data_IF_970567086070
#
_entry.id   IF_970567086070
#
_cell.length_a   1.000
_cell.length_b   1.000
_cell.length_c   1.000
_cell.angle_alpha   90.00
_cell.angle_beta   90.00
_cell.angle_gamma   90.00
#
_symmetry.space_group_name_H-M   'P 1'
#
loop_
_entity.id
_entity.type
_entity.pdbx_description
1 polymer ?
#
# COMPACT_ATOMS: atom_id res chain seq x y z
N UNK A 1 -15.34 -31.57 -20.66
CA UNK A 1 -14.31 -30.94 -21.17
C UNK A 1 -14.82 -29.84 -21.34
N UNK A 2 -15.63 -29.08 -22.73
CA UNK A 2 -15.73 -28.08 -23.10
C UNK A 2 -16.03 -26.75 -22.16
N UNK A 3 -16.64 -27.43 -20.61
CA UNK A 3 -17.03 -26.19 -19.83
C UNK A 3 -15.93 -26.16 -18.95
N UNK A 4 -14.87 -27.06 -18.12
CA UNK A 4 -13.89 -27.26 -17.94
C UNK A 4 -12.90 -26.04 -19.13
N UNK A 5 -12.72 -26.24 -19.91
CA UNK A 5 -11.99 -25.23 -20.59
C UNK A 5 -12.44 -24.21 -20.61
N UNK A 6 -13.87 -23.56 -20.72
CA UNK A 6 -14.11 -22.44 -20.70
C UNK A 6 -14.07 -20.97 -19.57
N UNK A 7 -14.47 -22.37 -18.40
CA UNK A 7 -13.97 -21.44 -16.83
C UNK A 7 -11.96 -21.44 -17.17
N UNK A 8 -11.80 -22.47 -17.16
CA UNK A 8 -9.95 -21.94 -17.62
C UNK A 8 -9.56 -21.54 -18.22
N UNK A 9 -10.44 -20.44 -19.32
CA UNK A 9 -9.97 -19.83 -20.31
C UNK A 9 -10.56 -17.78 -19.68
N UNK A 10 -11.83 -17.67 -18.89
CA UNK A 10 -12.13 -16.85 -18.26
C UNK A 10 -11.29 -16.80 -17.52
N UNK A 11 -10.93 -17.15 -16.15
CA UNK A 11 -9.47 -17.04 -15.14
C UNK A 11 -8.50 -16.63 -15.45
N UNK A 12 -8.04 -17.22 -16.97
CA UNK A 12 -6.92 -16.77 -17.49
C UNK A 12 -7.06 -15.31 -17.79
N UNK A 13 -8.14 -14.77 -18.77
CA UNK A 13 -8.33 -13.70 -18.80
C UNK A 13 -8.12 -12.48 -17.99
N UNK A 14 -9.20 -13.29 -16.82
CA UNK A 14 -9.64 -11.99 -14.92
C UNK A 14 -8.12 -12.16 -14.56
N UNK A 15 -7.24 -13.45 -14.93
CA UNK A 15 -5.68 -13.16 -14.31
C UNK A 15 -4.83 -12.31 -14.89
N UNK A 16 -4.74 -12.68 -16.04
CA UNK A 16 -4.14 -11.48 -17.03
C UNK A 16 -4.73 -9.58 -17.03
N UNK A 17 -6.25 -9.33 -16.76
CA UNK A 17 -6.50 -8.25 -16.33
C UNK A 17 -5.98 -7.28 -15.09
N UNK A 18 -6.35 -8.52 -14.17
CA UNK A 18 -5.58 -8.32 -12.42
C UNK A 18 -4.03 -8.02 -13.13
N UNK A 19 -3.50 -8.79 -13.29
CA UNK A 19 -2.09 -8.48 -13.82
C UNK A 19 -1.73 -7.22 -14.30
N UNK A 20 -2.43 -6.53 -15.63
CA UNK A 20 -2.18 -5.40 -15.97
C UNK A 20 -2.91 -4.04 -15.56
N UNK A 21 -3.87 -4.12 -14.21
CA UNK A 21 -4.00 -3.47 -13.59
C UNK A 21 -3.04 -3.34 -12.19
N UNK A 22 -2.25 -4.17 -11.83
CA UNK A 22 -1.44 -4.22 -10.79
C UNK A 22 0.31 -3.91 -11.40
N UNK A 23 0.23 -4.05 -12.56
CA UNK A 23 1.43 -2.79 -13.26
C UNK A 23 1.40 -1.52 -13.15
N UNK A 24 -0.11 -1.09 -13.64
CA UNK A 24 -0.38 0.19 -14.17
C UNK A 24 -0.21 1.12 -12.81
N UNK A 25 -0.50 0.24 -11.48
CA UNK A 25 -0.69 1.14 -10.21
C UNK A 25 0.35 0.86 -9.77
N UNK A 26 1.56 -0.05 -9.76
CA UNK A 26 3.02 0.07 -8.65
C UNK A 26 3.97 0.79 -9.27
N UNK A 27 3.95 0.79 -10.80
CA UNK A 27 4.64 1.27 -11.44
C UNK A 27 4.84 2.81 -11.43
N UNK A 28 3.36 3.42 -10.78
CA UNK A 28 3.38 4.86 -10.62
C UNK A 28 4.52 5.38 -9.44
N UNK A 29 5.18 6.07 -9.69
CA UNK A 29 5.90 7.03 -8.51
C UNK A 29 5.39 7.90 -7.31
N UNK A 30 5.63 7.43 -6.09
CA UNK A 30 5.36 8.65 -5.11
C UNK A 30 5.30 8.19 -3.58
N UNK A 31 6.69 8.80 -4.00
CA UNK A 31 6.85 8.94 -2.25
C UNK A 31 6.21 9.52 -1.48
N UNK A 32 5.77 9.20 0.45
CA UNK A 32 5.66 10.12 0.77
C UNK A 32 5.23 11.78 0.91
N UNK A 33 4.77 12.54 0.88
CA UNK A 33 4.24 14.06 0.48
C UNK A 33 4.45 14.05 -1.07
N UNK A 34 4.82 13.32 -2.49
CA UNK A 34 4.39 13.29 -3.63
C UNK A 34 3.60 12.46 -3.80
N UNK A 35 2.67 12.10 -3.28
CA UNK A 35 1.72 11.46 -3.59
C UNK A 35 0.37 11.93 -4.73
N UNK A 36 0.48 12.88 -5.83
CA UNK A 36 -0.29 13.57 -6.26
C UNK A 36 -0.34 12.50 -7.40
N UNK A 37 0.98 11.94 -8.20
CA UNK A 37 0.24 10.71 -9.39
C UNK A 37 -0.72 10.07 -9.34
N UNK A 38 -0.60 9.43 -7.69
CA UNK A 38 -1.86 8.06 -7.34
C UNK A 38 -2.92 8.81 -6.81
N UNK A 39 -2.62 9.89 -6.36
CA UNK A 39 -4.37 10.95 -6.14
C UNK A 39 -5.18 11.03 -7.60
N UNK A 40 -4.40 11.39 -8.97
CA UNK A 40 -4.54 11.98 -9.38
C UNK A 40 -5.23 10.42 -10.33
N UNK A 41 -4.80 8.90 -10.15
CA UNK A 41 -4.90 7.94 -10.89
C UNK A 41 -6.09 7.77 -9.95
N UNK A 42 -6.37 7.34 -8.81
CA UNK A 42 -7.24 7.37 -7.41
C UNK A 42 -8.65 7.88 -8.49
N UNK A 43 -8.58 9.42 -8.57
CA UNK A 43 -9.66 10.57 -8.73
C UNK A 43 -10.29 9.73 -10.23
N UNK A 44 -9.48 9.47 -11.09
CA UNK A 44 -9.84 9.43 -12.13
C UNK A 44 -10.38 8.08 -12.14
N UNK A 45 -10.20 7.02 -11.44
CA UNK A 45 -10.32 5.64 -11.36
C UNK A 45 -11.90 5.76 -10.37
N UNK A 46 -12.37 6.74 -9.32
CA UNK A 46 -13.21 6.30 -8.75
C UNK A 46 -14.50 7.81 -8.85
N UNK A 47 -14.81 8.43 -9.14
CA UNK A 47 -15.42 9.87 -9.83
C UNK A 47 -16.61 9.43 -10.60
N UNK A 48 -16.46 7.62 -11.36
CA UNK A 48 -17.94 7.67 -12.63
C UNK A 48 -18.43 6.38 -10.74
N UNK A 49 -18.08 6.38 -10.37
CA UNK A 49 -18.64 5.19 -9.02
C UNK A 49 -19.56 5.92 -8.09
N UNK A 50 -18.99 7.14 -7.58
CA UNK A 50 -18.81 7.49 -6.19
C UNK A 50 -19.92 9.04 -6.59
N UNK A 51 -20.84 9.34 -5.07
CA UNK A 51 -21.42 10.42 -5.64
C UNK A 51 -20.61 11.53 -5.32
N UNK A 52 -19.64 11.38 -4.48
CA UNK A 52 -18.75 12.60 -5.08
C UNK A 52 -17.06 11.92 -4.40
N UNK A 53 -16.27 13.31 -4.60
CA UNK A 53 -15.12 12.86 -4.24
C UNK A 53 -14.17 13.99 -3.45
N UNK A 54 -13.73 13.47 -2.67
CA UNK A 54 -13.12 14.48 -1.59
C UNK A 54 -11.75 14.43 -1.30
N UNK A 55 -10.88 15.57 -0.92
CA UNK A 55 -9.58 15.56 -0.01
C UNK A 55 -9.92 15.39 1.22
N UNK A 56 -8.89 15.52 1.71
CA UNK A 56 -8.62 16.07 3.00
C UNK A 56 -7.56 17.37 2.89
N UNK A 57 -6.69 17.69 4.23
CA UNK A 57 -6.01 18.77 3.98
C UNK A 57 -4.26 18.67 3.47
N UNK A 58 -4.08 17.05 4.18
CA UNK A 58 -2.73 16.50 3.73
C UNK A 58 -2.66 16.21 1.82
N UNK A 59 -3.96 15.69 1.55
CA UNK A 59 -3.88 15.48 0.31
C UNK A 59 -4.40 14.05 -0.06
N UNK A 60 -4.70 13.11 1.26
CA UNK A 60 -5.70 12.21 1.40
C UNK A 60 -6.65 12.53 -0.19
N UNK A 61 -7.08 11.28 -0.52
CA UNK A 61 -8.17 11.49 -1.52
C UNK A 61 -9.41 10.10 -1.20
N UNK A 62 -10.93 10.36 -1.17
CA UNK A 62 -11.77 9.82 -0.65
C UNK A 62 -13.18 9.14 -1.65
N UNK A 63 -13.51 8.51 -1.82
CA UNK A 63 -15.17 8.65 -2.65
C UNK A 63 -16.12 8.49 -1.45
N UNK A 64 -17.34 9.31 -1.48
CA UNK A 64 -18.09 8.96 -0.86
C UNK A 64 -19.43 8.46 -1.55
N UNK A 65 -19.76 7.43 -0.94
CA UNK A 65 -21.24 6.83 -1.13
C UNK A 65 -22.40 7.00 -0.46
N UNK A 66 -22.85 7.95 -0.09
CA UNK A 66 -24.28 8.54 0.52
C UNK A 66 -25.36 7.18 0.73
N UNK A 67 -26.30 7.28 1.91
CA UNK A 67 -26.74 6.38 2.36
C UNK A 67 -28.46 6.82 2.29
N UNK A 68 -29.54 6.19 1.70
CA UNK A 68 -30.62 6.46 2.27
C UNK A 68 -31.30 6.16 3.53
N UNK A 69 -30.64 5.18 3.82
CA UNK A 69 -30.98 4.52 5.15
C UNK A 69 -30.77 6.07 6.34
N UNK A 70 -32.02 6.14 7.00
CA UNK A 70 -32.11 6.76 8.46
C UNK A 70 -31.13 6.18 9.57
N UNK A 71 -30.03 7.10 9.41
CA UNK A 71 -28.92 6.84 10.75
C UNK A 71 -28.13 5.77 10.53
N UNK A 72 -27.96 6.02 9.28
CA UNK A 72 -26.49 4.74 8.64
C UNK A 72 -25.28 4.98 9.10
N UNK A 73 -24.42 4.20 9.79
CA UNK A 73 -23.45 4.62 10.40
C UNK A 73 -22.24 4.86 9.34
N UNK A 74 -21.36 5.48 9.70
CA UNK A 74 -20.49 6.28 9.06
C UNK A 74 -19.22 5.29 8.47
N UNK A 75 -18.44 4.22 7.58
CA UNK A 75 -17.42 3.90 7.31
C UNK A 75 -16.52 4.15 6.44
N UNK A 76 -15.50 4.10 7.64
CA UNK A 76 -14.53 4.65 6.31
C UNK A 76 -13.22 3.25 5.92
N UNK A 77 -13.03 2.85 4.89
CA UNK A 77 -12.01 2.08 4.28
C UNK A 77 -10.98 3.06 3.64
N UNK A 78 -9.88 2.92 4.11
CA UNK A 78 -8.71 3.58 3.42
C UNK A 78 -7.44 2.69 3.33
N UNK A 79 -7.06 3.09 2.41
CA UNK A 79 -5.27 2.53 2.00
C UNK A 79 -4.44 3.95 1.88
N UNK A 80 -3.51 3.40 1.99
CA UNK A 80 -2.41 4.50 1.55
C UNK A 80 -1.18 4.49 0.31
N UNK A 81 -1.34 6.27 -0.31
CA UNK A 81 -0.74 6.15 -1.50
C UNK A 81 0.54 6.30 -1.76
N UNK A 82 1.46 6.62 -0.97
CA UNK A 82 2.82 6.53 -0.29
C UNK A 82 3.32 5.18 -0.90
N UNK A 83 4.57 4.94 -1.05
CA UNK A 83 5.72 3.98 -1.34
C UNK A 83 7.00 4.29 -0.28
N UNK A 84 7.47 3.43 0.03
CA UNK A 84 9.07 3.52 0.49
C UNK A 84 9.89 4.55 -0.53
N UNK A 85 11.20 5.42 -0.35
CA UNK A 85 11.55 5.80 -1.26
C UNK A 85 12.75 6.54 -0.72
N UNK A 86 13.01 7.61 -1.49
CA UNK A 86 14.22 8.50 -0.98
C UNK A 86 14.26 9.98 -1.26
N UNK A 87 14.84 10.99 -0.64
CA UNK A 87 14.23 12.48 -1.13
C UNK A 87 16.18 12.82 -1.01
N UNK A 88 16.58 13.36 -2.12
CA UNK A 88 17.59 14.20 -2.40
C UNK A 88 18.10 15.14 -0.91
N UNK A 89 19.09 15.03 -0.06
CA UNK A 89 19.52 16.02 0.74
C UNK A 89 20.28 16.81 0.78
N UNK A 90 21.65 16.69 -0.53
CA UNK A 90 22.36 17.18 -0.88
C UNK A 90 23.12 16.67 -2.26
N UNK A 91 23.65 17.71 -3.04
CA UNK A 91 24.27 17.37 -4.58
C UNK A 91 26.02 17.75 -4.35
N UNK A 92 26.18 17.13 -3.86
CA UNK A 92 27.84 16.66 -3.64
C UNK A 92 29.08 17.70 -4.73
N UNK A 93 30.03 17.76 -4.77
CA UNK A 93 30.62 18.65 -5.81
C UNK A 93 31.07 17.84 -7.06
N UNK A 94 31.39 16.16 -6.47
CA UNK A 94 31.87 15.22 -7.58
C UNK A 94 30.36 14.82 -8.75
N UNK A 95 28.97 15.37 -8.47
CA UNK A 95 27.48 15.79 -9.05
C UNK A 95 27.06 14.23 -8.39
N UNK A 96 27.66 13.49 -6.98
CA UNK A 96 26.82 12.38 -6.61
C UNK A 96 25.40 12.59 -5.60
N UNK A 97 24.61 12.34 -4.80
CA UNK A 97 23.83 12.62 -4.17
C UNK A 97 24.14 11.87 -2.59
N UNK A 98 23.72 12.54 -1.96
CA UNK A 98 23.29 11.61 -0.39
C UNK A 98 21.93 12.12 -0.08
N UNK A 99 21.20 11.60 0.23
CA UNK A 99 19.67 11.03 0.55
C UNK A 99 19.55 10.82 1.73
N UNK A 100 17.97 11.93 1.95
CA UNK A 100 17.47 10.50 3.50
C UNK A 100 16.24 9.63 2.92
N UNK A 101 16.04 8.74 3.79
CA UNK A 101 15.29 7.91 3.33
C UNK A 101 14.36 8.23 3.81
N UNK A 102 12.99 7.72 2.76
CA UNK A 102 11.47 7.72 3.18
C UNK A 102 10.72 6.51 3.59
N UNK A 103 10.31 6.66 4.92
CA UNK A 103 9.76 4.89 4.83
C UNK A 103 11.23 4.12 5.47
N UNK A 104 10.66 2.85 5.96
CA UNK A 104 11.91 1.72 6.02
C UNK A 104 12.36 1.59 5.53
N UNK A 105 13.70 0.85 5.37
CA UNK A 105 14.47 0.45 4.54
C UNK A 105 15.75 -0.36 5.16
N UNK A 106 16.00 -1.67 4.41
CA UNK A 106 17.02 -2.50 4.52
C UNK A 106 18.00 -2.26 4.20
N UNK A 107 19.51 -1.36 4.80
CA UNK A 107 20.22 -1.57 3.50
C UNK A 107 20.99 -1.96 3.24
N UNK A 108 20.99 -3.45 3.31
CA UNK A 108 21.40 -4.74 2.21
C UNK A 108 20.87 -4.66 0.44
N UNK A 109 19.47 -4.54 0.75
CA UNK A 109 18.82 -3.92 -0.74
C UNK A 109 18.43 -2.74 -0.80
N UNK A 110 19.33 -1.92 -0.53
CA UNK A 110 19.74 -0.61 -1.48
C UNK A 110 20.28 -0.61 -2.42
N UNK A 111 22.11 -0.73 -2.02
CA UNK A 111 23.16 -1.06 -2.93
C UNK A 111 23.07 -1.78 -4.03
N UNK A 112 24.08 -1.16 -4.84
CA UNK A 112 23.83 -1.32 -6.45
C UNK A 112 22.45 -1.82 -7.13
N UNK A 113 21.04 -1.03 -6.83
CA UNK A 113 20.21 -0.64 -7.60
C UNK A 113 19.96 0.23 -8.02
N UNK A 114 18.98 0.26 -9.07
CA UNK A 114 18.54 1.30 -10.05
C UNK A 114 17.18 1.69 -9.19
N UNK A 115 17.46 3.27 -9.38
CA UNK A 115 16.62 3.79 -9.34
C UNK A 115 15.87 5.07 -10.74
N UNK A 116 15.27 5.79 -9.85
CA UNK A 116 14.31 7.15 -10.94
C UNK A 116 14.04 8.20 -9.59
N UNK A 117 14.98 9.36 -10.10
CA UNK A 117 14.85 10.69 -9.60
C UNK A 117 13.93 11.20 -10.56
N UNK A 118 13.13 11.99 -9.23
CA UNK A 118 11.66 12.85 -9.84
C UNK A 118 12.08 14.22 -9.51
N UNK A 119 12.50 15.10 -10.32
CA UNK A 119 12.37 16.49 -9.60
C UNK A 119 11.57 17.36 -9.72
N UNK A 120 11.50 18.50 -9.24
CA UNK A 120 10.17 19.02 -8.81
C UNK A 120 9.31 19.79 -10.27
N UNK A 121 9.71 19.91 -10.76
CA UNK A 121 9.78 19.72 -12.79
C UNK A 121 9.04 18.98 -13.05
N UNK A 122 9.54 18.02 -13.10
CA UNK A 122 8.33 16.58 -13.40
C UNK A 122 9.79 15.80 -14.38
N UNK A 123 10.57 16.26 -14.35
CA UNK A 123 11.91 15.72 -15.16
C UNK A 123 12.07 14.06 -14.13
N UNK A 124 12.42 13.10 -15.15
CA UNK A 124 12.60 11.69 -14.72
C UNK A 124 14.04 11.30 -14.80
N UNK A 125 14.80 11.25 -13.55
CA UNK A 125 16.25 10.90 -14.42
C UNK A 125 16.98 9.49 -13.64
N UNK A 126 17.48 8.50 -14.38
CA UNK A 126 18.10 7.40 -14.04
C UNK A 126 19.23 7.52 -13.12
N UNK A 127 19.11 6.58 -12.04
CA UNK A 127 19.96 7.18 -10.72
C UNK A 127 20.62 5.24 -10.13
N UNK A 128 21.73 5.03 -9.93
CA UNK A 128 22.11 4.27 -9.30
C UNK A 128 22.45 4.51 -7.90
N UNK A 129 22.03 3.20 -6.80
CA UNK A 129 22.92 3.48 -5.62
C UNK A 129 24.37 2.38 -5.79
N UNK A 130 25.31 3.44 -5.11
CA UNK A 130 26.66 2.87 -5.47
C UNK A 130 26.85 1.72 -4.12
N UNK A 131 28.11 1.03 -4.48
CA UNK A 131 28.57 -0.03 -3.56
C UNK A 131 30.40 -0.09 -3.92
N UNK A 132 31.11 -0.57 -2.92
CA UNK A 132 31.78 0.16 -2.85
C UNK A 132 32.91 -1.38 -3.44
N UNK A 133 33.16 -1.76 -4.43
CA UNK A 133 33.62 -2.92 -4.84
C UNK A 133 34.69 -3.80 -4.13
N UNK A 134 34.87 -4.92 -4.02
CA UNK A 134 35.92 -5.84 -2.86
C UNK A 134 37.30 -5.49 -3.39
N UNK A 135 37.55 -4.85 -4.78
CA UNK A 135 39.30 -4.33 -4.78
C UNK A 135 39.21 -3.43 -4.17
N UNK A 136 38.32 -2.17 -3.79
CA UNK A 136 38.66 -1.68 -3.30
C UNK A 136 38.86 -1.15 -1.26
N UNK A 137 38.44 -2.48 -1.08
CA UNK A 137 37.91 -3.30 0.53
C UNK A 137 38.92 -4.23 1.22
N UNK A 138 40.21 -4.39 -0.06
CA UNK A 138 40.87 -5.44 0.33
C UNK A 138 41.67 -4.56 1.72
N UNK A 139 41.65 -5.47 3.19
CA UNK A 139 42.82 -5.11 4.04
C UNK A 139 42.37 -3.78 4.89
N UNK A 140 40.74 -3.98 4.66
CA UNK A 140 40.25 -2.73 5.83
C UNK A 140 39.58 -3.45 6.44
N UNK A 141 39.62 -4.67 6.35
CA UNK A 141 38.32 -5.76 7.70
C UNK A 141 37.34 -6.50 6.92
N UNK A 142 37.12 -6.19 5.70
CA UNK A 142 36.01 -6.66 4.49
C UNK A 142 34.46 -5.73 4.48
N UNK A 143 34.10 -5.90 3.80
CA UNK A 143 32.80 -5.20 3.76
C UNK A 143 31.73 -5.06 5.03
N UNK A 144 31.73 -3.74 5.67
CA UNK A 144 30.69 -3.08 6.47
C UNK A 144 29.69 -3.38 6.18
N UNK A 145 28.46 -3.47 7.00
CA UNK A 145 26.99 -2.92 6.20
C UNK A 145 26.65 -1.86 6.10
N UNK A 146 26.70 -1.07 5.28
CA UNK A 146 26.13 0.28 5.17
C UNK A 146 25.59 0.98 5.71
N UNK A 147 25.39 2.03 6.22
CA UNK A 147 24.11 2.82 6.65
C UNK A 147 23.94 3.48 5.71
N UNK A 148 22.17 3.87 5.49
CA UNK A 148 22.08 4.36 4.12
C UNK A 148 22.61 5.78 3.56
N UNK A 149 22.64 6.64 4.96
CA UNK A 149 23.66 8.14 4.71
C UNK A 149 24.54 7.97 3.86
N UNK A 150 25.66 6.87 4.23
CA UNK A 150 26.83 6.49 3.26
C UNK A 150 26.53 6.04 2.31
N UNK A 151 25.63 5.52 1.93
CA UNK A 151 25.32 4.86 0.28
C UNK A 151 24.99 5.92 -0.57
N UNK A 152 25.74 6.28 -2.21
CA UNK A 152 25.87 7.23 -2.70
C UNK A 152 24.85 7.01 -3.73
N UNK A 153 24.33 8.14 -4.17
CA UNK A 153 23.00 7.85 -5.04
C UNK A 153 23.99 8.57 -7.03
N UNK A 154 24.21 8.09 -7.65
CA UNK A 154 24.47 8.79 -9.02
C UNK A 154 23.73 8.36 -9.69
N UNK A 155 23.96 9.72 -10.68
CA UNK A 155 23.52 10.10 -11.93
C UNK A 155 24.41 9.97 -13.24
N UNK A 156 25.78 9.73 -12.86
CA UNK A 156 26.54 10.23 -13.84
C UNK A 156 27.00 11.47 -14.49
N UNK A 157 27.04 12.29 -13.52
CA UNK A 157 27.20 13.75 -13.83
C UNK A 157 28.75 13.96 -13.00
N UNK A 158 29.11 14.87 -13.94
CA UNK A 158 30.43 15.42 -13.43
C UNK A 158 30.83 15.97 -12.46
N UNK A 159 29.74 16.53 -12.29
CA UNK A 159 29.85 17.97 -10.71
C UNK A 159 28.78 18.45 -10.79
N UNK A 160 28.60 19.17 -9.49
CA UNK A 160 27.36 19.51 -9.21
C UNK A 160 26.48 20.90 -10.08
N UNK A 161 27.28 21.44 -10.61
CA UNK A 161 26.71 22.36 -11.62
C UNK A 161 26.09 21.66 -12.45
N UNK A 162 26.63 20.75 -13.57
CA UNK A 162 25.56 19.82 -13.76
C UNK A 162 24.63 18.92 -13.82
N UNK A 163 24.67 18.25 -12.54
CA UNK A 163 23.55 17.83 -11.69
C UNK A 163 22.35 19.01 -11.62
N UNK A 164 22.57 20.09 -11.27
CA UNK A 164 21.53 21.10 -11.12
C UNK A 164 21.42 22.02 -12.23
N UNK A 165 21.72 21.70 -13.26
CA UNK A 165 21.43 22.06 -15.09
C UNK A 165 20.11 21.10 -15.37
N UNK A 166 19.88 19.71 -14.61
CA UNK A 166 19.14 19.00 -14.92
C UNK A 166 17.60 19.39 -14.35
N UNK A 167 17.96 20.52 -13.38
CA UNK A 167 16.84 21.40 -12.23
C UNK A 167 16.80 19.59 -11.11
N UNK A 168 18.01 19.19 -10.75
CA UNK A 168 17.83 18.28 -9.72
C UNK A 168 18.35 19.53 -8.27
N UNK A 169 17.54 18.92 -7.09
CA UNK A 169 17.25 20.22 -5.93
C UNK A 169 17.09 19.25 -4.93
N UNK A 170 17.70 19.34 -3.53
CA UNK A 170 17.49 18.86 -2.34
C UNK A 170 15.80 18.88 -2.20
N UNK A 171 15.29 18.01 -1.85
CA UNK A 171 13.90 17.97 -1.92
C UNK A 171 13.43 16.62 -2.83
N UNK A 172 13.68 16.70 -4.45
CA UNK A 172 13.50 15.53 -5.02
C UNK A 172 13.44 14.49 -4.80
N UNK A 173 12.75 13.82 -5.16
CA UNK A 173 12.22 12.12 -4.84
C UNK A 173 12.98 11.10 -5.52
N UNK A 174 13.26 9.98 -4.79
CA UNK A 174 13.80 8.55 -5.23
C UNK A 174 12.96 7.65 -5.64
N UNK A 175 12.70 6.59 -6.19
CA UNK A 175 12.01 5.52 -6.30
C UNK A 175 12.60 4.80 -6.89
N UNK A 176 12.49 3.11 -6.17
CA UNK A 176 13.09 1.76 -7.42
C UNK A 176 12.55 1.90 -8.80
N UNK A 177 13.26 1.55 -9.39
CA UNK A 177 13.05 1.55 -10.63
C UNK A 177 12.92 0.04 -11.18
N UNK A 178 11.93 -0.62 -10.64
CA UNK A 178 11.12 -2.17 -11.27
C UNK A 178 10.18 -2.35 -11.59
N UNK A 179 10.29 -2.86 -12.56
CA UNK A 179 8.69 -2.72 -13.28
C UNK A 179 8.05 -4.30 -13.30
N UNK A 180 6.83 -4.66 -12.66
CA UNK A 180 5.67 -5.25 -12.72
C UNK A 180 6.32 -6.68 -13.22
N UNK A 181 6.68 -7.95 -13.05
CA UNK A 181 6.72 -9.10 -13.77
C UNK A 181 5.58 -10.54 -13.38
N UNK A 182 5.53 -11.11 -14.03
CA UNK A 182 4.47 -12.09 -13.76
C UNK A 182 5.80 -13.12 -13.38
N UNK A 183 5.44 -14.09 -12.47
CA UNK A 183 6.08 -15.35 -12.51
C UNK A 183 5.70 -15.83 -13.12
N UNK A 184 6.93 -17.41 -13.32
CA UNK A 184 7.17 -18.58 -14.18
C UNK A 184 5.53 -19.47 -13.79
N UNK A 185 5.04 -19.55 -13.26
CA UNK A 185 4.07 -20.53 -13.10
C UNK A 185 2.47 -19.39 -13.38
N UNK A 186 2.62 -17.94 -13.59
CA UNK A 186 1.31 -17.11 -14.18
C UNK A 186 0.22 -16.85 -12.54
N UNK A 187 1.06 -17.37 -11.14
CA UNK A 187 0.36 -16.94 -10.49
C UNK A 187 0.68 -16.00 -9.52
N UNK A 188 2.03 -15.75 -9.16
CA UNK A 188 2.57 -14.57 -8.75
C UNK A 188 2.95 -13.89 -9.26
N UNK A 189 2.94 -12.27 -8.51
CA UNK A 189 3.88 -11.47 -9.03
C UNK A 189 5.08 -10.46 -8.40
N UNK A 190 5.97 -10.23 -9.32
CA UNK A 190 7.10 -9.81 -8.64
C UNK A 190 6.93 -7.51 -8.94
N UNK A 191 7.17 -6.85 -7.85
CA UNK A 191 6.75 -5.19 -8.88
C UNK A 191 7.45 -4.51 -7.35
N UNK A 192 7.69 -3.45 -7.49
CA UNK A 192 7.74 -2.30 -6.39
C UNK A 192 6.42 -2.34 -5.90
N UNK A 193 6.23 -1.54 -4.58
CA UNK A 193 5.37 -0.83 -4.01
C UNK A 193 4.38 -1.56 -4.02
N UNK A 194 4.05 -2.86 -3.36
CA UNK A 194 2.75 -3.77 -3.18
C UNK A 194 2.30 -3.04 -1.70
N UNK A 195 3.24 -2.81 -0.89
CA UNK A 195 2.74 -1.67 0.34
C UNK A 195 3.10 -0.43 -0.29
N UNK A 196 2.05 0.62 -0.53
CA UNK A 196 0.86 0.03 -0.49
C UNK A 196 -0.41 0.20 -1.82
N UNK A 197 0.46 -0.40 -2.77
CA UNK A 197 -0.73 -0.34 -4.31
C UNK A 197 -1.41 -1.33 -4.09
N UNK A 198 -1.92 -2.66 -3.04
CA UNK A 198 -2.84 -3.33 -3.08
C UNK A 198 -3.73 -2.76 -2.63
N UNK A 199 -3.39 -1.94 -1.84
CA UNK A 199 -4.75 -1.01 -1.05
C UNK A 199 -4.90 -0.04 -1.90
N UNK A 200 -4.52 1.06 -2.84
CA UNK A 200 -5.07 1.67 -3.24
C UNK A 200 -5.97 0.76 -4.64
N UNK A 201 -5.35 -0.32 -5.20
CA UNK A 201 -6.25 -0.68 -6.17
C UNK A 201 -7.26 -1.43 -5.80
N UNK A 202 -7.07 -1.89 -3.99
CA UNK A 202 -8.08 -2.55 -3.90
C UNK A 202 -9.44 -1.56 -3.68
N UNK A 203 -8.78 -0.48 -3.30
CA UNK A 203 -10.38 0.94 -2.72
C UNK A 203 -11.01 1.20 -4.58
N UNK A 204 -10.06 1.14 -5.40
CA UNK A 204 -10.76 1.76 -6.88
C UNK A 204 -11.54 0.55 -6.97
N UNK A 205 -10.76 -1.00 -6.92
CA UNK A 205 -12.10 -1.91 -7.48
C UNK A 205 -12.97 -1.87 -6.48
N UNK A 206 -13.47 -1.64 -5.29
CA UNK A 206 -14.29 -1.79 -4.65
C UNK A 206 -15.19 -0.66 -4.66
N UNK A 207 -15.18 0.25 -5.33
CA UNK A 207 -15.94 1.71 -5.24
C UNK A 207 -16.79 1.18 -7.04
N UNK A 208 -15.71 0.47 -7.63
CA UNK A 208 -16.41 0.28 -8.92
C UNK A 208 -17.60 -1.18 -8.90
N UNK A 209 -16.93 -2.48 -8.18
CA UNK A 209 -18.03 -3.36 -7.76
C UNK A 209 -19.12 -2.36 -6.78
N UNK A 210 -19.20 -1.92 -6.09
CA UNK A 210 -20.73 -0.98 -5.20
C UNK A 210 -21.17 -0.18 -6.06
N UNK A 211 -20.73 0.53 -7.43
CA UNK A 211 -21.67 0.74 -8.33
C UNK A 211 -22.94 0.94 -8.71
N UNK A 212 -23.59 1.75 -8.54
CA UNK A 212 -25.43 1.55 -8.20
C UNK A 212 -25.77 0.95 -7.46
N UNK A 213 -25.09 0.39 -6.61
CA UNK A 213 -25.89 -0.46 -5.04
C UNK A 213 -26.30 0.30 -4.37
N UNK A 214 -27.24 -0.12 -3.20
CA UNK A 214 -27.33 0.94 -1.90
C UNK A 214 -26.66 0.19 -1.04
N UNK A 215 -26.55 1.27 -0.20
CA UNK A 215 -25.64 0.67 0.86
C UNK A 215 -26.75 1.14 2.13
N UNK A 216 -26.54 0.36 3.43
CA UNK A 216 -27.20 0.92 4.45
C UNK A 216 -26.03 1.65 5.26
N UNK A 217 -24.74 1.69 5.36
CA UNK A 217 -23.83 2.86 5.65
C UNK A 217 -23.19 3.54 4.68
N UNK A 218 -23.04 5.09 5.40
CA UNK A 218 -22.22 6.23 4.88
C UNK A 218 -20.67 5.44 4.47
N UNK A 219 -20.42 5.39 3.34
CA UNK A 219 -19.32 5.21 3.01
C UNK A 219 -18.02 6.26 2.43
N UNK A 220 -17.08 6.39 3.43
CA UNK A 220 -16.04 6.68 2.52
C UNK A 220 -14.74 6.10 2.47
N UNK A 221 -14.48 5.74 1.06
CA UNK A 221 -13.59 4.96 0.63
C UNK A 221 -12.46 5.79 -0.14
N UNK A 222 -11.07 5.38 0.23
CA UNK A 222 -10.22 5.81 -0.46
C UNK A 222 -8.55 5.78 -0.03
N UNK A 223 -7.87 6.57 -0.18
CA UNK A 223 -6.37 6.26 0.05
C UNK A 223 -5.86 7.54 0.98
N UNK A 224 -5.11 7.45 1.99
CA UNK A 224 -4.58 8.18 2.89
C UNK A 224 -2.88 8.48 2.21
N UNK A 225 -2.55 9.83 2.81
CA UNK A 225 -0.79 10.10 2.56
C UNK A 225 0.03 9.70 3.62
N UNK A 226 1.54 9.91 3.36
CA UNK A 226 2.24 9.96 4.82
C UNK A 226 1.89 8.42 5.64
N UNK A 227 1.66 7.45 5.07
CA UNK A 227 1.61 5.98 6.02
C UNK A 227 2.98 5.98 6.64
N UNK A 228 4.11 5.35 5.58
CA UNK A 228 5.29 5.27 5.56
C UNK A 228 5.87 6.44 6.67
N UNK A 229 5.69 7.39 6.89
CA UNK A 229 6.44 8.68 7.96
C UNK A 229 5.60 8.07 9.21
N UNK A 230 4.90 7.73 9.46
CA UNK A 230 4.13 7.57 10.77
C UNK A 230 2.73 7.89 10.70
N UNK A 231 2.25 7.06 10.15
CA UNK A 231 0.63 6.75 9.61
C UNK A 231 -0.40 8.28 9.86
N UNK A 232 -0.08 9.15 9.17
CA UNK A 232 0.09 10.81 9.25
C UNK A 232 -1.17 11.06 8.40
N UNK A 233 -1.73 10.54 7.43
CA UNK A 233 -3.21 10.72 6.79
C UNK A 233 -4.20 10.27 7.91
N UNK A 234 -3.83 9.20 8.26
CA UNK A 234 -5.13 8.32 9.12
C UNK A 234 -5.66 9.11 10.21
N UNK A 235 -4.40 9.90 10.60
CA UNK A 235 -5.08 10.89 11.65
C UNK A 235 -6.16 11.94 10.92
N UNK A 236 -5.80 12.39 10.09
CA UNK A 236 -6.36 13.52 9.09
C UNK A 236 -7.77 12.93 8.47
N UNK A 237 -7.59 12.02 8.01
CA UNK A 237 -9.02 11.55 7.56
C UNK A 237 -10.09 10.73 8.77
N UNK A 238 -9.25 9.99 9.24
CA UNK A 238 -10.22 9.81 10.54
C UNK A 238 -11.20 11.07 11.35
N UNK A 239 -10.28 11.82 11.89
CA UNK A 239 -11.00 13.49 12.49
C UNK A 239 -11.77 13.64 11.22
N UNK A 240 -11.36 14.09 10.00
CA UNK A 240 -12.29 14.64 8.76
C UNK A 240 -13.79 13.72 8.53
N UNK A 241 -13.91 12.89 8.68
CA UNK A 241 -14.96 11.84 8.32
C UNK A 241 -15.46 11.26 9.79
N UNK A 242 -14.67 11.21 10.84
CA UNK A 242 -15.34 10.80 12.15
C UNK A 242 -16.17 9.75 11.76
N UNK A 243 -15.33 8.54 11.44
CA UNK A 243 -15.82 7.20 11.23
C UNK A 243 -16.30 6.74 12.58
N UNK A 244 -17.40 5.75 12.33
CA UNK A 244 -17.90 4.92 13.75
C UNK A 244 -17.25 3.05 13.28
N UNK A 245 -16.40 3.07 12.14
CA UNK A 245 -15.62 2.15 11.89
C UNK A 245 -14.96 2.11 10.75
N UNK A 246 -13.09 2.05 11.56
CA UNK A 246 -12.34 2.23 10.04
C UNK A 246 -11.74 0.77 9.97
N UNK A 247 -11.65 0.45 8.51
CA UNK A 247 -10.98 -0.39 7.70
C UNK A 247 -10.15 -0.10 7.24
N UNK A 248 -8.78 -0.32 7.76
CA UNK A 248 -7.62 0.07 7.05
C UNK A 248 -7.12 -0.87 5.73
N UNK A 249 -6.69 -0.81 4.80
CA UNK A 249 -6.54 -1.74 3.61
C UNK A 249 -4.75 -2.16 2.82
N UNK A 250 -4.12 -3.09 3.80
CA UNK A 250 -2.70 -2.75 3.99
C UNK A 250 -2.18 -3.98 3.56
N UNK A 251 -0.53 -4.18 3.15
CA UNK A 251 -0.45 -5.29 2.99
C UNK A 251 0.43 -5.42 4.45
N UNK A 252 1.01 -6.89 4.78
CA UNK A 252 1.79 -7.25 5.56
C UNK A 252 3.01 -8.04 5.62
N UNK A 253 4.00 -7.92 6.10
CA UNK A 253 4.95 -9.27 5.43
C UNK A 253 4.88 -10.54 6.08
N UNK A 254 5.34 -11.14 4.84
CA UNK A 254 5.16 -12.93 4.96
C UNK A 254 6.31 -13.24 5.49
N UNK A 255 6.11 -14.51 6.52
CA UNK A 255 7.10 -15.33 7.22
C UNK A 255 7.47 -16.74 6.62
N UNK A 256 6.31 -17.08 6.04
CA UNK A 256 6.66 -18.27 5.46
C UNK A 256 7.61 -19.26 5.41
N UNK A 257 8.40 -18.07 4.00
CA UNK A 257 9.74 -18.99 4.17
C UNK A 257 11.10 -19.08 5.34
N UNK A 258 10.39 -18.42 6.68
CA UNK A 258 11.34 -17.69 7.17
C UNK A 258 10.97 -18.96 8.49
N UNK A 259 9.93 -19.81 8.48
CA UNK A 259 9.24 -20.25 9.43
C UNK A 259 8.43 -19.51 10.25
N UNK A 260 7.91 -18.27 10.18
CA UNK A 260 6.97 -17.48 10.47
C UNK A 260 5.36 -17.03 10.27
N UNK A 261 4.87 -16.86 10.66
CA UNK A 261 2.98 -16.23 10.24
C UNK A 261 3.41 -15.90 9.00
N UNK A 262 2.39 -15.84 8.03
CA UNK A 262 1.88 -15.17 6.93
C UNK A 262 2.40 -15.67 5.70
N UNK A 263 1.67 -16.05 5.38
CA UNK A 263 1.95 -16.98 3.62
C UNK A 263 1.29 -16.64 2.65
N UNK A 264 1.92 -16.54 1.13
CA UNK A 264 1.72 -16.11 -0.12
C UNK A 264 0.36 -17.30 -0.24
N UNK A 265 -0.67 -17.01 -1.04
CA UNK A 265 -1.47 -18.26 -1.54
C UNK A 265 -2.17 -18.74 -0.72
N UNK A 266 -2.80 -18.06 0.41
CA UNK A 266 -3.20 -18.55 1.92
C UNK A 266 -4.31 -17.75 2.02
N UNK A 267 -4.50 -16.83 1.10
CA UNK A 267 -5.90 -15.93 0.83
C UNK A 267 -5.64 -14.45 2.54
N UNK A 268 -6.61 -14.00 2.31
CA UNK A 268 -6.79 -13.25 3.50
C UNK A 268 -6.23 -12.61 4.50
N UNK A 269 -5.88 -11.92 5.69
CA UNK A 269 -5.68 -11.68 6.95
C UNK A 269 -6.70 -10.81 7.64
N UNK A 270 -6.71 -12.19 8.94
CA UNK A 270 -7.76 -11.83 9.81
C UNK A 270 -6.46 -10.73 11.32
N UNK A 271 -6.09 -10.08 10.77
CA UNK A 271 -4.83 -8.99 11.45
C UNK A 271 -5.74 -8.68 13.20
N UNK A 272 -5.59 -9.10 13.92
CA UNK A 272 -6.11 -9.09 15.21
C UNK A 272 -5.01 -8.64 16.17
N UNK A 273 -3.84 -7.81 15.68
CA UNK A 273 -2.95 -7.48 17.09
C UNK A 273 -1.76 -6.80 16.04
N UNK A 274 -1.04 -5.55 16.60
CA UNK A 274 -0.01 -4.92 15.87
C UNK A 274 0.49 -4.46 16.90
N UNK A 275 1.86 -3.82 17.02
CA UNK A 275 2.26 -2.95 18.14
C UNK A 275 1.15 -1.72 18.62
N UNK A 276 0.33 -1.02 17.66
CA UNK A 276 -0.41 0.22 17.31
C UNK A 276 -1.83 0.17 17.54
N UNK A 277 -2.26 -1.44 17.47
CA UNK A 277 -3.74 -1.88 17.15
C UNK A 277 -3.84 -3.29 17.79
N UNK A 278 -4.92 -3.04 18.75
CA UNK A 278 -5.55 -4.46 19.26
C UNK A 278 -6.99 -4.80 18.70
N UNK A 279 -7.51 -5.79 17.99
CA UNK A 279 -8.62 -5.83 17.75
C UNK A 279 -9.80 -5.86 18.02
N UNK A 280 -11.16 -5.01 18.49
CA UNK A 280 -11.95 -5.39 19.71
C UNK A 280 -12.89 -6.84 19.31
N UNK A 281 -13.37 -7.60 20.65
CA UNK A 281 -13.50 -9.61 20.57
C UNK A 281 -14.84 -9.42 19.03
N UNK A 282 -15.56 -8.31 19.30
CA UNK A 282 -16.97 -8.61 18.39
C UNK A 282 -16.82 -8.24 17.13
N UNK A 283 -15.59 -7.05 16.71
CA UNK A 283 -14.99 -7.27 15.58
C UNK A 283 -14.56 -8.12 15.00
N UNK A 284 -13.53 -9.06 15.67
CA UNK A 284 -12.93 -10.32 15.30
C UNK A 284 -14.34 -11.52 15.14
N UNK A 285 -15.16 -11.31 16.18
CA UNK A 285 -16.30 -12.44 15.50
C UNK A 285 -17.10 -11.89 14.03
N UNK A 286 -17.52 -10.85 14.15
CA UNK A 286 -17.78 -9.89 12.81
C UNK A 286 -17.14 -10.49 11.52
N UNK A 287 -16.08 -10.56 11.89
CA UNK A 287 -14.83 -10.34 10.36
C UNK A 287 -15.13 -11.66 10.12
N UNK A 288 -14.88 -13.15 11.02
CA UNK A 288 -14.67 -14.46 11.11
C UNK A 288 -15.99 -14.94 10.36
N UNK A 289 -17.28 -14.56 10.67
CA UNK A 289 -18.80 -15.35 10.72
C UNK A 289 -18.66 -14.37 8.62
N UNK A 290 -18.48 -13.10 8.53
CA UNK A 290 -18.64 -12.72 7.36
C UNK A 290 -17.70 -13.91 6.26
N UNK A 291 -16.14 -13.91 6.80
CA UNK A 291 -15.70 -14.85 5.69
C UNK A 291 -16.19 -16.40 5.97
N UNK A 292 -16.26 -16.80 6.79
CA UNK A 292 -17.07 -18.36 6.68
C UNK A 292 -17.91 -18.35 5.94
N UNK A 293 -19.29 -17.10 6.14
CA UNK A 293 -20.48 -17.01 5.25
C UNK A 293 -19.92 -16.67 3.90
N UNK A 294 -19.44 -15.73 3.63
CA UNK A 294 -18.87 -15.75 2.27
C UNK A 294 -17.57 -16.66 1.53
N UNK A 295 -17.35 -17.64 2.11
CA UNK A 295 -16.56 -18.71 1.51
C UNK A 295 -14.90 -18.33 1.35
N UNK A 296 -14.78 -17.31 2.51
CA UNK A 296 -13.51 -16.52 2.31
C UNK A 296 -12.04 -17.43 2.83
N UNK A 297 -11.16 -17.87 1.82
CA UNK A 297 -10.12 -18.19 2.41
C UNK A 297 -9.34 -17.18 3.32
N UNK A 298 -9.03 -17.27 4.58
CA UNK A 298 -8.00 -16.72 5.19
C UNK A 298 -7.25 -17.48 6.06
N UNK A 299 -6.15 -16.22 7.27
CA UNK A 299 -5.45 -16.64 8.22
C UNK A 299 -5.10 -15.83 9.17
N UNK A 300 -4.83 -16.50 10.45
CA UNK A 300 -4.68 -15.60 11.43
C UNK A 300 -3.25 -14.55 11.11
N UNK A 301 -3.02 -13.36 11.78
CA UNK A 301 -2.24 -12.74 11.89
C UNK A 301 -2.02 -11.49 13.18
N UNK A 302 -0.76 -11.87 13.47
CA UNK A 302 -0.39 -11.01 14.51
C UNK A 302 1.30 -10.34 13.70
N UNK A 303 0.39 -8.70 13.42
CA UNK A 303 1.31 -7.75 12.89
C UNK A 303 2.78 -7.36 14.18
N UNK A 304 4.04 -7.25 13.33
CA UNK A 304 5.38 -6.92 13.94
C UNK A 304 6.03 -5.35 13.57
N UNK A 305 4.80 -4.72 12.83
CA UNK A 305 4.96 -3.55 12.35
C UNK A 305 3.13 -3.12 12.29
N UNK A 306 2.92 -1.31 12.26
CA UNK A 306 2.01 -0.94 12.33
C UNK A 306 0.80 -1.02 11.14
N UNK A 307 -0.17 -0.30 10.89
CA UNK A 307 -1.03 0.19 9.77
C UNK A 307 -1.95 1.77 10.33
N UNK A 308 -2.20 2.11 9.32
CA UNK A 308 -3.45 3.26 9.26
C UNK A 308 -4.30 2.82 10.43
N UNK A 309 -4.77 1.08 10.60
CA UNK A 309 -5.71 0.78 11.67
C UNK A 309 -4.87 1.47 12.99
N UNK A 310 -3.81 1.42 13.63
CA UNK A 310 -3.31 1.77 14.70
C UNK A 310 -3.35 3.28 14.96
N UNK A 311 -3.41 4.00 14.24
CA UNK A 311 -3.68 6.03 14.15
C UNK A 311 -4.77 6.38 14.73
N UNK A 312 -6.20 5.33 13.63
CA UNK A 312 -7.97 5.86 13.37
C UNK A 312 -8.26 5.28 14.60
N UNK A 313 -8.22 4.07 15.25
CA UNK A 313 -8.00 3.77 16.62
C UNK A 313 -8.13 4.04 17.95
N UNK A 314 -7.32 5.27 18.32
CA UNK A 314 -7.49 6.06 18.93
C UNK A 314 -8.05 7.57 18.44
N UNK A 315 -8.18 8.01 17.85
CA UNK A 315 -9.25 8.89 17.51
C UNK A 315 -10.54 8.94 17.75
N UNK A 316 -11.06 10.55 17.97
CA UNK A 316 -12.64 10.72 18.57
C UNK A 316 -12.96 10.05 19.13
N UNK A 317 -12.59 9.60 20.22
CA UNK A 317 -12.67 9.05 21.68
C UNK A 317 -12.72 7.28 21.58
N UNK A 318 -12.54 6.98 20.28
CA UNK A 318 -12.12 5.39 19.87
C UNK A 318 -12.56 5.29 18.78
N UNK A 319 -12.41 4.49 17.70
CA UNK A 319 -12.84 3.94 16.73
C UNK A 319 -12.77 2.61 16.48
N UNK A 320 -13.96 2.00 16.34
CA UNK A 320 -13.35 0.05 15.69
C UNK A 320 -12.80 0.23 14.71
N UNK A 321 -11.34 -0.77 14.72
CA UNK A 321 -10.52 -0.85 13.31
C UNK A 321 -10.28 -1.84 13.35
N UNK A 322 -10.12 -2.16 11.73
CA UNK A 322 -9.27 -3.67 11.61
C UNK A 322 -8.21 -2.88 10.43
N UNK A 323 -7.58 -4.47 9.76
CA UNK A 323 -6.66 -4.24 8.48
C UNK A 323 -7.33 -5.20 7.58
N UNK A 324 -8.13 -5.12 6.54
CA UNK A 324 -8.14 -6.14 5.78
C UNK A 324 -6.74 -6.11 4.98
N UNK A 325 -6.17 -7.32 5.05
CA UNK A 325 -4.60 -7.60 4.69
C UNK A 325 -4.42 -8.88 3.88
N UNK A 326 -3.48 -8.58 3.12
CA UNK A 326 -2.76 -10.09 2.03
C UNK A 326 -1.59 -9.84 2.53
N UNK A 327 -0.57 -11.16 2.60
CA UNK A 327 0.99 -11.48 3.08
C UNK A 327 1.49 -10.95 1.44
N UNK A 328 3.13 -10.47 1.64
CA UNK A 328 3.66 -10.24 0.80
C UNK A 328 4.77 -10.46 1.39
N UNK A 329 5.92 -11.47 0.51
CA UNK A 329 7.19 -11.09 0.85
C UNK A 329 8.12 -10.25 0.57
N UNK A 330 8.96 -9.95 1.02
CA UNK A 330 10.04 -8.86 0.69
C UNK A 330 9.98 -7.30 0.30
N UNK A 331 8.75 -6.99 1.17
CA UNK A 331 8.03 -5.69 1.25
C UNK A 331 9.29 -4.54 1.90
N UNK A 332 9.24 -3.45 1.27
CA UNK A 332 9.80 -2.31 1.56
C UNK A 332 11.53 -2.77 1.25
N UNK A 333 11.31 -2.75 -0.38
CA UNK A 333 12.57 -3.60 -1.31
C UNK A 333 11.65 -2.98 -2.57
N UNK A 334 12.97 -3.24 -3.85
CA UNK A 334 13.01 -3.09 -4.93
C UNK A 334 11.67 -4.33 -5.74
N UNK A 335 11.84 -5.62 -4.76
CA UNK A 335 11.34 -6.96 -5.38
C UNK A 335 10.30 -7.41 -4.47
N UNK A 336 8.86 -6.70 -4.60
CA UNK A 336 8.05 -7.69 -3.64
C UNK A 336 7.18 -8.45 -3.97
N UNK A 337 7.18 -9.80 -3.61
CA UNK A 337 6.43 -11.36 -4.28
C UNK A 337 5.53 -11.44 -3.34
N UNK A 338 4.44 -11.48 -4.34
CA UNK A 338 2.74 -11.89 -3.35
C UNK A 338 1.84 -12.66 -4.55
N UNK A 339 0.65 -13.12 -3.86
CA UNK A 339 0.01 -14.35 -4.97
C UNK A 339 -1.34 -13.11 -5.46
N UNK A 340 -1.62 -13.25 -6.67
CA UNK A 340 -2.55 -12.67 -7.33
C UNK A 340 -3.97 -13.25 -6.34
N UNK A 341 -4.08 -14.32 -5.79
CA UNK A 341 -5.37 -14.97 -5.87
C UNK A 341 -5.25 -14.52 -3.73
N UNK A 342 -5.02 -14.31 -3.22
CA UNK A 342 -4.79 -13.73 -2.08
C UNK A 342 -5.61 -12.39 -2.10
N UNK A 343 -5.11 -11.47 -3.64
CA UNK A 343 -5.77 -10.09 -3.66
C UNK A 343 -7.19 -10.56 -4.05
N UNK A 344 -7.89 -11.38 -4.82
CA UNK A 344 -9.00 -11.72 -5.18
C UNK A 344 -9.85 -12.20 -4.05
N UNK A 345 -9.33 -12.98 -2.84
CA UNK A 345 -9.70 -13.65 -1.60
C UNK A 345 -9.85 -12.10 -0.70
N UNK A 346 -8.96 -11.19 -0.81
CA UNK A 346 -9.20 -10.44 0.50
C UNK A 346 -10.44 -8.79 -0.37
N UNK A 347 -10.57 -8.85 -2.09
CA UNK A 347 -11.51 -8.09 -2.45
C UNK A 347 -13.00 -8.53 -2.31
N UNK A 348 -13.47 -10.04 -2.34
CA UNK A 348 -14.44 -10.53 -2.23
C UNK A 348 -14.99 -10.23 -0.54
N UNK A 349 -13.60 -10.64 0.40
CA UNK A 349 -13.78 -10.22 1.83
C UNK A 349 -13.98 -8.83 2.35
N UNK A 350 -13.70 -7.55 1.23
CA UNK A 350 -13.84 -6.03 1.76
C UNK A 350 -15.25 -6.17 1.28
N UNK A 351 -15.65 -6.30 0.43
CA UNK A 351 -17.08 -6.08 -0.30
C UNK A 351 -17.83 -6.73 0.61
N UNK A 352 -17.96 -8.21 1.17
CA UNK A 352 -18.75 -8.73 1.83
C UNK A 352 -19.13 -8.03 3.57
N UNK A 353 -17.85 -7.66 3.82
CA UNK A 353 -17.98 -6.50 4.96
C UNK A 353 -18.61 -5.55 4.92
N UNK A 354 -18.22 -4.55 4.04
CA UNK A 354 -18.53 -2.90 3.66
C UNK A 354 -20.50 -3.13 3.65
N UNK A 355 -21.14 -4.12 2.53
CA UNK A 355 -22.34 -4.41 2.65
C UNK A 355 -22.86 -5.10 3.92
N UNK A 356 -22.13 -5.46 4.83
CA UNK A 356 -22.84 -5.78 6.11
C UNK A 356 -23.40 -4.64 7.75
N UNK A 357 -22.17 -3.68 7.16
CA UNK A 357 -21.98 -2.92 8.01
C UNK A 357 -23.12 -1.94 8.16
N UNK A 358 -24.46 -2.60 8.98
CA UNK A 358 -25.10 -1.41 8.98
C UNK A 358 -25.25 -1.02 10.30
N UNK A 359 -26.15 -0.46 10.86
CA UNK A 359 -26.37 0.26 12.45
C UNK A 359 -26.32 -1.16 13.20
N UNK A 360 -27.01 -1.81 12.92
CA UNK A 360 -27.00 -2.93 14.26
C UNK A 360 -25.75 -3.65 14.26
N UNK A 361 -25.14 -3.81 12.87
CA UNK A 361 -23.35 -4.57 12.81
C UNK A 361 -22.81 -3.34 13.83
N UNK A 362 -22.92 -2.34 13.73
CA UNK A 362 -22.18 -1.43 14.68
C UNK A 362 -21.79 -1.20 15.67
N UNK A 363 -23.55 -1.19 16.11
CA UNK A 363 -23.82 -1.36 17.26
C UNK A 363 -23.53 -2.26 18.42
N UNK A 364 -23.18 -3.68 17.75
CA UNK A 364 -22.59 -4.72 18.19
C UNK A 364 -20.96 -4.89 18.30
N UNK A 365 -20.56 -4.51 17.14
CA UNK A 365 -19.01 -4.23 17.44
C UNK A 365 -18.47 -3.41 18.16
N UNK A 366 -19.31 -2.19 18.41
CA UNK A 366 -18.95 -1.64 19.68
C UNK A 366 -19.72 -1.83 21.02
N UNK A 367 -19.99 -3.00 21.00
CA UNK A 367 -21.03 -3.21 22.85
C UNK A 367 -19.93 -4.91 23.05
N UNK A 368 -19.37 -3.79 23.83
CA UNK A 368 -18.36 -5.04 24.57
C UNK A 368 -18.05 -4.95 26.26
#
# INVERSE_FOLDING_TARGET
MIENDKIRTERRLMMSELFSKIKEVTEIAAVSGHEAPIRNYLRKKMTPHVDEVVTDGLGGIFGVKHSETVDAPRVLVAAHMDEVGFMVSEIKPDGTFRVVQIGGWNPLVVSSQRFKLFTSSGVEIPVISGSVPPHLTRGTGGPSLPRIEDIVFDGGFTDKAEAESYGIRPGDTIVPDSSAILTANGKNVISKAWDNRYGVLMVSELVQALAGQKLNNELYVGANVQEEVGLRGAHVSTTKFDPEVFLAVDCSPAGDIYGDQGAIGEGTLIRFFDPGHLMLPNMKDFLLTTAEEAGIKYQYYCGKGGTDAGAAHLKNGGVPSTTIGVCARYIHSHQTLYAMDDFLQAQAFLQALVKKLDRSTVDLIKNY
#
